data_IF_318706951315
#
_entry.id   IF_318706951315
#
_cell.length_a   1.000
_cell.length_b   1.000
_cell.length_c   1.000
_cell.angle_alpha   90.00
_cell.angle_beta   90.00
_cell.angle_gamma   90.00
#
_symmetry.space_group_name_H-M   'P 1'
#
loop_
_entity.id
_entity.type
_entity.pdbx_description
1 polymer ?
#
# COMPACT_ATOMS: atom_id res chain seq x y z
N UNK A 1 2.94 -12.32 -21.26
CA UNK A 1 1.68 -13.62 -20.95
C UNK A 1 0.88 -13.34 -20.23
N UNK A 2 0.66 -11.91 -18.89
CA UNK A 2 -0.41 -11.51 -18.23
C UNK A 2 -1.25 -10.63 -18.93
N UNK A 3 -0.94 -9.63 -19.69
CA UNK A 3 -1.50 -8.84 -20.53
C UNK A 3 -2.49 -9.74 -22.11
N UNK A 4 -2.13 -10.15 -22.08
CA UNK A 4 -2.17 -10.95 -23.48
C UNK A 4 -3.39 -12.14 -23.15
N UNK A 5 -3.47 -12.03 -21.92
CA UNK A 5 -4.65 -13.18 -20.93
C UNK A 5 -5.72 -11.94 -20.09
N UNK A 6 -5.64 -10.92 -20.22
CA UNK A 6 -6.60 -10.06 -19.66
C UNK A 6 -6.27 -9.58 -17.80
N UNK A 7 -5.25 -10.26 -17.68
CA UNK A 7 -4.77 -10.19 -16.48
C UNK A 7 -4.48 -8.87 -15.84
N UNK A 8 -4.70 -8.26 -14.40
CA UNK A 8 -3.88 -7.24 -14.21
C UNK A 8 -2.65 -7.89 -13.13
N UNK A 9 -1.31 -6.75 -12.83
CA UNK A 9 -0.61 -7.15 -12.28
C UNK A 9 -0.39 -6.74 -10.65
N UNK A 10 -0.13 -6.55 -9.82
CA UNK A 10 0.22 -5.56 -8.67
C UNK A 10 2.04 -5.60 -8.45
N UNK A 11 2.76 -4.75 -8.97
CA UNK A 11 4.07 -4.40 -8.54
C UNK A 11 4.32 -4.01 -7.45
N UNK A 12 4.35 -4.55 -6.47
CA UNK A 12 5.04 -4.38 -5.21
C UNK A 12 6.68 -4.15 -5.46
N UNK A 13 7.10 -2.64 -4.76
CA UNK A 13 8.23 -2.26 -4.92
C UNK A 13 8.95 -2.65 -3.96
N UNK A 14 8.82 -3.04 -2.75
CA UNK A 14 9.68 -2.88 -1.35
C UNK A 14 8.27 -4.43 -0.40
N UNK A 15 9.68 -5.12 0.14
CA UNK A 15 9.17 -6.31 0.72
C UNK A 15 9.05 -5.66 2.48
N UNK A 16 8.53 -5.69 2.88
CA UNK A 16 8.76 -5.27 4.76
C UNK A 16 9.27 -6.16 5.57
N UNK A 17 8.78 -7.70 5.18
CA UNK A 17 9.14 -8.10 6.18
C UNK A 17 10.43 -8.72 6.49
N UNK A 18 11.19 -8.34 5.82
CA UNK A 18 12.82 -8.38 6.13
C UNK A 18 13.17 -7.60 6.87
N UNK A 19 12.46 -6.76 7.44
CA UNK A 19 12.87 -5.13 7.99
C UNK A 19 12.53 -5.38 9.27
N UNK A 20 11.16 -6.23 9.24
CA UNK A 20 10.50 -5.77 10.25
C UNK A 20 10.94 -6.98 11.27
N UNK A 21 11.32 -7.82 11.05
CA UNK A 21 11.73 -9.00 11.75
C UNK A 21 13.18 -9.17 11.57
N UNK A 22 13.56 -8.03 11.68
CA UNK A 22 15.20 -7.86 12.08
C UNK A 22 15.76 -9.02 12.38
N UNK A 23 16.99 -9.62 12.25
CA UNK A 23 17.59 -10.84 12.51
C UNK A 23 16.98 -12.30 12.31
N UNK A 24 15.55 -12.31 11.74
CA UNK A 24 15.25 -13.25 11.13
C UNK A 24 15.90 -13.50 9.47
N UNK A 25 15.06 -12.48 9.11
CA UNK A 25 15.49 -11.62 7.24
C UNK A 25 16.09 -11.41 7.01
N UNK A 26 16.84 -10.31 7.78
CA UNK A 26 17.93 -9.22 7.51
C UNK A 26 19.18 -9.98 6.42
N UNK A 27 19.57 -11.21 6.86
CA UNK A 27 20.96 -12.16 6.25
C UNK A 27 20.70 -12.59 4.62
N UNK A 28 19.04 -12.18 4.62
CA UNK A 28 19.06 -12.11 2.77
C UNK A 28 18.76 -11.27 2.33
N UNK A 29 18.42 -10.41 3.13
CA UNK A 29 17.69 -8.76 2.49
C UNK A 29 18.69 -8.45 1.22
N UNK A 30 18.79 -7.88 0.35
CA UNK A 30 19.15 -7.47 -0.61
C UNK A 30 20.17 -6.30 -0.60
N UNK A 31 19.49 -5.58 -0.13
CA UNK A 31 20.15 -4.45 0.80
C UNK A 31 21.14 -4.73 1.68
N UNK A 32 21.29 -5.45 2.73
CA UNK A 32 22.14 -5.65 3.40
C UNK A 32 23.48 -5.52 2.96
N UNK A 33 24.54 -5.02 3.71
CA UNK A 33 26.15 -4.77 2.82
C UNK A 33 26.86 -6.00 2.27
N UNK A 34 26.53 -7.40 2.54
CA UNK A 34 27.17 -8.19 2.59
C UNK A 34 26.48 -8.90 1.39
N UNK A 35 25.18 -8.33 0.52
CA UNK A 35 24.55 -8.90 -0.28
C UNK A 35 24.51 -8.30 -1.51
N UNK A 36 25.19 -6.98 -1.48
CA UNK A 36 24.97 -6.03 -2.55
C UNK A 36 26.12 -4.84 -2.56
N UNK A 37 26.76 -4.94 -4.08
CA UNK A 37 27.88 -3.76 -3.86
C UNK A 37 27.55 -2.60 -4.33
N UNK A 38 26.57 -2.02 -3.49
CA UNK A 38 25.77 -0.60 -3.45
C UNK A 38 26.17 0.06 -2.35
N UNK A 39 26.82 -0.62 -1.61
CA UNK A 39 27.55 0.24 -0.18
C UNK A 39 26.40 0.94 0.35
N UNK A 40 24.78 0.54 1.15
CA UNK A 40 23.96 1.78 1.57
C UNK A 40 24.09 2.25 2.93
N UNK A 41 25.04 1.46 3.27
CA UNK A 41 25.67 2.21 4.60
C UNK A 41 24.75 1.73 5.99
N UNK A 42 24.29 0.58 5.66
CA UNK A 42 22.94 -0.21 6.64
C UNK A 42 24.09 -0.99 7.41
N UNK A 43 23.88 -1.08 9.02
CA UNK A 43 24.29 -1.52 10.14
C UNK A 43 24.01 -2.90 10.10
N UNK A 44 24.88 -3.73 11.07
CA UNK A 44 24.25 -5.22 11.01
C UNK A 44 23.07 -4.97 12.15
N UNK A 45 21.96 -5.53 12.01
CA UNK A 45 20.97 -5.39 13.39
C UNK A 45 21.69 -5.93 14.65
N UNK A 46 21.48 -5.36 15.63
CA UNK A 46 21.45 -5.93 16.90
C UNK A 46 21.00 -7.37 17.34
N UNK A 47 21.57 -7.90 18.01
CA UNK A 47 21.28 -8.86 18.58
C UNK A 47 19.39 -8.77 18.84
N UNK A 48 18.10 -9.70 18.47
CA UNK A 48 17.34 -9.56 18.78
C UNK A 48 16.66 -9.21 19.91
N UNK A 49 15.80 -8.05 20.71
CA UNK A 49 16.00 -8.06 22.00
C UNK A 49 14.22 -7.25 22.22
N UNK A 50 13.40 -8.17 22.00
CA UNK A 50 11.89 -7.52 21.99
C UNK A 50 11.28 -6.15 21.04
N UNK A 51 11.74 -5.25 21.57
CA UNK A 51 11.21 -4.04 21.13
C UNK A 51 12.28 -3.10 19.60
N UNK A 52 13.42 -4.20 19.81
CA UNK A 52 14.12 -3.84 18.63
C UNK A 52 14.48 -4.16 17.37
N UNK A 53 12.95 -5.46 16.88
CA UNK A 53 12.55 -5.70 16.10
C UNK A 53 12.68 -4.52 14.79
N UNK A 54 12.44 -3.42 15.23
CA UNK A 54 12.57 -2.88 13.88
C UNK A 54 13.14 -1.41 13.56
N UNK A 55 14.55 -1.88 14.10
CA UNK A 55 15.73 -1.22 14.19
C UNK A 55 16.09 -1.23 12.53
N UNK A 56 16.13 -2.19 11.80
CA UNK A 56 16.42 -1.92 10.55
C UNK A 56 15.55 -1.31 9.68
N UNK A 57 14.43 -1.26 10.03
CA UNK A 57 13.14 -0.30 9.23
C UNK A 57 12.92 1.03 9.61
N UNK A 58 13.98 2.04 10.50
CA UNK A 58 13.78 2.90 11.25
C UNK A 58 15.02 3.38 10.37
N UNK A 59 16.21 2.46 10.11
CA UNK A 59 17.05 3.44 8.87
C UNK A 59 16.58 3.07 7.68
N UNK A 60 16.13 1.78 7.26
CA UNK A 60 16.05 1.50 5.69
C UNK A 60 14.78 3.10 5.11
N UNK A 61 13.76 3.28 6.31
CA UNK A 61 12.72 4.16 5.59
C UNK A 61 13.26 5.70 6.12
N UNK A 62 14.82 6.23 6.12
CA UNK A 62 15.33 7.12 6.68
C UNK A 62 15.49 8.00 5.45
N UNK A 63 14.98 8.35 4.60
CA UNK A 63 15.25 9.09 3.56
C UNK A 63 15.89 10.46 3.63
N UNK A 64 16.32 10.95 4.88
CA UNK A 64 17.24 12.30 5.28
C UNK A 64 18.48 11.76 4.81
N UNK A 65 18.95 10.58 5.07
CA UNK A 65 20.41 9.88 4.37
C UNK A 65 20.55 9.91 3.64
N UNK A 66 21.61 10.82 2.85
CA UNK A 66 21.63 11.02 1.16
C UNK A 66 22.07 10.11 0.48
N UNK A 67 22.89 8.85 1.07
CA UNK A 67 23.52 7.99 0.25
C UNK A 67 22.02 7.11 0.06
N UNK A 68 21.11 6.50 1.34
CA UNK A 68 20.11 5.90 1.18
C UNK A 68 18.81 6.45 0.37
N UNK A 69 18.57 7.61 0.62
CA UNK A 69 17.90 8.52 -0.35
C UNK A 69 17.85 8.25 -1.72
N UNK A 70 18.97 8.71 -2.22
CA UNK A 70 19.67 7.97 -3.49
C UNK A 70 20.15 6.69 -4.29
N UNK A 71 19.82 5.86 -3.24
CA UNK A 71 20.17 4.12 -3.99
C UNK A 71 17.87 4.44 -3.89
N UNK A 72 17.40 4.74 -2.62
CA UNK A 72 15.83 4.47 -3.00
C UNK A 72 15.42 4.93 -4.16
N UNK A 73 15.83 6.21 -4.85
CA UNK A 73 15.54 7.19 -5.98
C UNK A 73 16.08 5.77 -6.93
N UNK A 74 17.16 5.73 -6.92
CA UNK A 74 17.21 5.01 -8.31
C UNK A 74 16.59 3.40 -8.43
N UNK A 75 16.49 2.97 -7.33
CA UNK A 75 15.39 1.66 -7.22
C UNK A 75 14.18 1.85 -7.78
N UNK A 76 12.98 2.70 -7.11
CA UNK A 76 11.66 3.04 -7.49
C UNK A 76 11.80 3.21 -9.18
N UNK A 77 12.83 4.43 -9.63
CA UNK A 77 12.92 4.66 -11.33
C UNK A 77 13.32 3.49 -11.65
N UNK A 78 13.77 2.77 -11.36
CA UNK A 78 14.41 1.40 -12.31
C UNK A 78 13.06 -0.06 -12.09
N UNK A 79 12.35 0.29 -11.41
CA UNK A 79 10.96 -0.56 -10.92
C UNK A 79 10.17 0.21 -11.70
N UNK A 80 9.90 1.86 -12.07
CA UNK A 80 8.75 2.13 -12.97
C UNK A 80 9.29 1.82 -14.45
N UNK A 81 10.30 2.13 -14.89
CA UNK A 81 10.85 1.72 -15.91
C UNK A 81 11.24 0.12 -16.59
N UNK A 82 10.78 -0.62 -16.18
CA UNK A 82 10.91 -2.30 -16.06
C UNK A 82 9.78 -2.40 -16.64
N UNK A 83 8.39 -1.46 -16.11
CA UNK A 83 7.46 -2.01 -16.27
C UNK A 83 6.86 -1.05 -17.74
N UNK A 84 7.08 0.32 -17.69
CA UNK A 84 6.63 1.25 -18.35
C UNK A 84 5.86 1.21 -19.54
N UNK A 85 6.23 0.23 -20.20
CA UNK A 85 5.45 -0.21 -21.93
C UNK A 85 3.94 -0.91 -21.21
N UNK A 86 4.29 -1.52 -19.73
CA UNK A 86 3.12 -2.17 -19.66
C UNK A 86 1.41 -1.14 -19.13
N UNK A 87 0.43 -1.98 -19.57
CA UNK A 87 -1.06 -0.82 -19.49
C UNK A 87 -1.91 -1.48 -18.06
N UNK A 88 -1.60 -2.66 -17.92
CA UNK A 88 -1.94 -3.97 -17.04
C UNK A 88 -1.53 -3.81 -15.65
N UNK A 89 -0.95 -3.20 -15.22
CA UNK A 89 0.35 -3.03 -14.27
C UNK A 89 -0.07 -1.66 -13.01
N UNK A 90 -0.47 -2.68 -12.04
CA UNK A 90 -0.34 -1.38 -10.99
C UNK A 90 0.56 -1.77 -9.50
N UNK A 91 1.30 -0.20 -9.74
CA UNK A 91 2.25 -0.18 -8.69
C UNK A 91 2.16 0.41 -7.05
N UNK A 92 2.37 -0.15 -6.17
CA UNK A 92 2.22 0.23 -4.95
C UNK A 92 3.75 -0.18 -4.01
N UNK A 93 3.85 0.67 -3.42
CA UNK A 93 4.85 0.43 -2.51
C UNK A 93 5.15 -0.81 -1.92
N UNK A 94 4.38 -1.15 -1.76
CA UNK A 94 4.59 -2.70 -0.80
C UNK A 94 2.90 -3.24 -0.21
N UNK A 95 2.57 -4.44 -0.46
CA UNK A 95 1.56 -4.91 0.43
C UNK A 95 1.72 -4.89 1.98
N UNK A 96 0.79 -4.40 2.17
CA UNK A 96 0.84 -4.31 4.12
C UNK A 96 1.81 -3.21 4.53
N UNK A 97 2.19 -2.44 3.61
CA UNK A 97 3.04 -1.34 4.21
C UNK A 97 2.71 -0.13 4.85
N UNK A 98 3.79 -0.21 6.17
CA UNK A 98 2.94 0.68 7.54
C UNK A 98 4.41 1.52 7.52
N UNK A 99 5.30 1.91 6.86
CA UNK A 99 6.28 2.70 6.80
C UNK A 99 5.90 3.99 6.89
N UNK A 100 6.43 5.07 7.63
CA UNK A 100 6.45 6.21 7.81
C UNK A 100 5.80 7.47 6.30
N UNK A 101 5.05 8.37 6.71
CA UNK A 101 4.22 8.88 5.89
C UNK A 101 5.58 10.11 5.18
N UNK A 102 6.39 10.23 6.22
CA UNK A 102 7.93 10.77 4.84
C UNK A 102 8.43 9.93 3.86
N UNK A 103 8.22 8.54 3.91
CA UNK A 103 8.78 7.26 2.75
C UNK A 103 7.74 7.63 1.73
N UNK A 104 6.93 7.63 2.45
CA UNK A 104 5.64 7.35 1.20
C UNK A 104 5.27 9.22 0.39
N UNK A 105 5.72 10.23 0.82
CA UNK A 105 5.67 11.21 0.14
C UNK A 105 7.01 11.40 -0.68
N UNK A 106 8.05 10.51 -0.10
CA UNK A 106 9.26 10.56 -1.32
C UNK A 106 8.51 9.62 -2.38
N UNK A 107 8.54 8.91 -1.89
CA UNK A 107 8.01 7.35 -3.02
C UNK A 107 7.63 8.32 -3.83
N UNK A 108 6.97 8.63 -3.83
CA UNK A 108 5.26 9.70 -4.61
C UNK A 108 6.33 10.76 -5.35
N UNK A 109 6.91 11.80 -4.50
CA UNK A 109 7.98 12.66 -5.29
C UNK A 109 8.67 12.17 -6.53
N UNK A 110 9.54 11.27 -6.97
CA UNK A 110 10.08 10.23 -7.40
C UNK A 110 8.76 9.45 -8.06
N UNK A 111 7.75 9.32 -8.35
CA UNK A 111 6.70 8.99 -9.50
C UNK A 111 6.76 10.70 -9.76
N UNK A 112 5.79 11.47 -9.54
CA UNK A 112 5.60 12.06 -9.92
C UNK A 112 6.81 13.03 -10.83
N UNK A 113 8.04 13.15 -10.48
CA UNK A 113 9.58 13.58 -11.46
C UNK A 113 9.77 12.46 -12.69
N UNK A 114 9.90 11.02 -12.57
CA UNK A 114 9.52 9.84 -13.71
C UNK A 114 8.42 10.66 -14.47
N UNK A 115 7.03 10.79 -13.95
CA UNK A 115 5.94 11.11 -15.04
C UNK A 115 6.48 12.22 -15.89
N UNK A 116 7.07 12.96 -15.32
CA UNK A 116 6.83 14.33 -15.90
C UNK A 116 8.63 14.17 -16.79
N UNK A 117 9.24 13.71 -16.60
CA UNK A 117 10.51 13.47 -17.57
C UNK A 117 10.30 12.51 -18.39
N UNK A 118 9.36 11.35 -18.07
CA UNK A 118 8.76 10.50 -18.97
C UNK A 118 7.58 10.89 -20.23
N UNK A 119 6.50 11.58 -19.76
CA UNK A 119 5.17 11.85 -20.20
C UNK A 119 5.10 9.93 -19.78
N UNK A 120 4.83 9.23 -19.26
CA UNK A 120 4.75 8.09 -18.99
C UNK A 120 3.54 8.37 -17.59
N UNK A 121 2.47 7.46 -17.79
CA UNK A 121 1.55 7.74 -16.71
C UNK A 121 1.13 6.09 -16.10
N UNK A 122 2.06 5.96 -15.29
CA UNK A 122 1.76 4.30 -14.46
C UNK A 122 0.60 4.46 -13.72
N UNK A 123 -0.01 3.43 -13.08
CA UNK A 123 -1.17 3.19 -12.36
C UNK A 123 -0.69 3.06 -10.71
N UNK A 124 -1.41 4.01 -10.21
CA UNK A 124 -0.26 3.92 -8.85
C UNK A 124 -1.47 3.46 -7.68
N UNK A 125 -1.00 2.91 -7.11
CA UNK A 125 -1.66 2.22 -5.79
C UNK A 125 -1.53 2.73 -4.12
N UNK A 126 -1.77 3.16 -2.94
CA UNK A 126 -1.89 3.56 -2.36
C UNK A 126 -2.14 2.55 -0.88
N UNK A 127 -1.26 2.06 -0.66
CA UNK A 127 -1.73 0.63 0.07
C UNK A 127 -0.93 0.98 2.20
N UNK A 128 -1.70 1.80 3.05
CA UNK A 128 -1.13 2.82 3.72
C UNK A 128 -2.09 2.71 4.70
N UNK A 129 -1.43 2.73 6.40
CA UNK A 129 -2.54 2.95 7.29
C UNK A 129 -3.74 4.52 7.13
N UNK A 130 -4.53 4.15 7.66
CA UNK A 130 -5.75 5.15 7.59
C UNK A 130 -4.91 6.65 7.20
N UNK A 131 -4.38 6.98 9.19
CA UNK A 131 -3.76 8.24 9.28
C UNK A 131 -2.72 8.88 8.08
N UNK A 132 -1.52 7.61 7.80
CA UNK A 132 -0.95 7.94 6.29
C UNK A 132 -1.81 8.19 5.13
N UNK A 133 -2.40 7.24 4.96
CA UNK A 133 -3.26 7.25 3.83
C UNK A 133 -4.36 8.49 3.45
N UNK A 134 -4.74 9.06 4.80
CA UNK A 134 -5.36 10.83 4.62
C UNK A 134 -4.89 11.65 4.35
N UNK A 135 -3.40 11.80 5.18
CA UNK A 135 -2.45 13.00 5.05
C UNK A 135 -2.42 12.65 3.11
N UNK A 136 -2.11 11.75 2.73
CA UNK A 136 -1.47 11.78 1.24
C UNK A 136 -2.73 12.14 0.21
N UNK A 137 -3.69 11.73 0.59
CA UNK A 137 -5.21 11.73 -0.15
C UNK A 137 -5.20 13.15 -0.20
N UNK A 138 -4.80 13.97 1.57
CA UNK A 138 -5.58 15.45 1.76
C UNK A 138 -3.75 16.31 0.76
N UNK A 139 -3.18 16.05 0.48
CA UNK A 139 -2.02 16.62 -0.32
C UNK A 139 -2.32 16.84 -1.59
N UNK A 140 -3.05 18.02 -2.36
CA UNK A 140 -3.50 17.95 -3.93
C UNK A 140 -2.28 17.24 -4.53
N UNK A 141 -1.05 17.55 -4.35
CA UNK A 141 0.06 17.12 -5.30
C UNK A 141 0.09 15.59 -5.37
N UNK A 142 -0.05 15.28 -4.21
CA UNK A 142 0.67 14.00 -4.22
C UNK A 142 -1.27 12.89 -3.95
N UNK A 143 -1.90 13.42 -3.61
CA UNK A 143 -3.22 12.42 -3.92
C UNK A 143 -3.42 12.44 -5.19
N UNK A 144 -3.25 13.92 -6.00
CA UNK A 144 -3.37 13.39 -7.46
C UNK A 144 -2.98 12.14 -8.22
N UNK A 145 -1.69 12.17 -7.97
CA UNK A 145 -0.88 10.90 -8.33
C UNK A 145 -1.54 9.62 -7.90
N UNK A 146 -2.42 9.08 -7.17
CA UNK A 146 -3.40 7.91 -6.83
C UNK A 146 -3.96 7.56 -7.73
N UNK A 147 -4.43 6.41 -8.37
CA UNK A 147 -5.49 5.68 -8.90
C UNK A 147 -6.10 5.14 -8.36
N UNK A 148 -5.61 3.73 -7.13
CA UNK A 148 -6.43 2.80 -6.06
C UNK A 148 -5.93 3.18 -5.08
N UNK A 149 -7.34 3.20 -3.96
CA UNK A 149 -6.65 3.03 -2.90
C UNK A 149 -7.31 1.71 -2.10
N UNK A 150 -5.82 0.84 -1.52
CA UNK A 150 -5.96 -0.27 -1.40
C UNK A 150 -6.26 -0.14 0.15
N UNK A 151 -7.32 -0.43 0.96
CA UNK A 151 -7.37 -0.79 2.00
C UNK A 151 -7.24 -2.01 3.32
N UNK A 152 -6.00 -1.46 3.89
CA UNK A 152 -5.52 -3.22 4.37
C UNK A 152 -5.50 -2.56 6.34
N UNK A 153 -4.54 -1.54 6.12
CA UNK A 153 -4.17 -1.24 7.91
C UNK A 153 -5.15 -0.50 8.75
N UNK A 154 -5.91 -1.02 8.40
CA UNK A 154 -7.42 -0.52 9.33
C UNK A 154 -8.03 -1.24 10.45
N UNK A 155 -8.50 -0.92 11.36
CA UNK A 155 -8.55 -1.79 12.20
C UNK A 155 -9.72 -1.26 13.42
N UNK A 156 -10.54 -2.37 14.03
CA UNK A 156 -11.50 -1.51 14.79
C UNK A 156 -11.16 -1.21 15.85
N UNK A 157 -11.82 -0.13 16.68
CA UNK A 157 -11.53 -0.22 18.38
C UNK A 157 -13.01 0.33 18.90
N UNK A 158 -12.71 -0.02 20.06
CA UNK A 158 -14.48 0.37 20.57
C UNK A 158 -14.85 1.64 20.29
N UNK A 159 -14.00 2.75 20.40
CA UNK A 159 -14.28 3.84 19.68
C UNK A 159 -14.68 4.03 17.76
N UNK A 160 -14.40 2.75 17.73
CA UNK A 160 -14.67 2.83 15.83
C UNK A 160 -13.53 2.45 15.19
N UNK A 161 -13.91 3.16 14.25
CA UNK A 161 -12.47 2.66 12.82
C UNK A 161 -11.49 3.73 13.54
N UNK A 162 -10.21 3.00 13.21
CA UNK A 162 -8.72 3.46 13.82
C UNK A 162 -7.68 3.11 12.85
N UNK A 163 -6.74 3.98 13.17
CA UNK A 163 -5.20 3.80 12.64
C UNK A 163 -4.62 4.60 13.88
N UNK A 164 -3.20 3.75 13.66
CA UNK A 164 -2.24 4.14 14.61
C UNK A 164 -1.76 5.57 13.72
N UNK A 165 -1.36 6.11 15.63
CA UNK A 165 -1.25 7.94 14.82
C UNK A 165 0.37 7.42 14.20
N UNK A 166 1.06 8.45 13.55
CA UNK A 166 1.63 9.31 13.12
C UNK A 166 2.21 8.42 12.07
N UNK A 167 2.05 7.98 10.98
CA UNK A 167 2.83 6.81 10.33
C UNK A 167 4.10 6.69 10.47
N UNK A 168 4.28 6.29 12.35
CA UNK A 168 5.74 5.65 12.77
C UNK A 168 5.51 4.14 12.55
N UNK A 169 6.80 3.60 12.54
CA UNK A 169 7.01 2.24 12.48
C UNK A 169 6.23 1.53 13.39
N UNK A 170 6.53 0.38 12.44
CA UNK A 170 5.44 -1.17 12.54
C UNK A 170 5.09 -1.73 14.03
N UNK A 171 6.19 -1.67 14.74
CA UNK A 171 6.20 -2.94 15.59
C UNK A 171 5.20 -2.49 16.32
N UNK A 172 4.87 -1.56 17.15
CA UNK A 172 3.52 -0.91 17.96
C UNK A 172 2.63 -0.79 16.40
N UNK A 173 2.29 -1.05 15.43
CA UNK A 173 0.83 -1.18 14.38
C UNK A 173 0.60 -2.64 14.47
N UNK A 174 1.62 -3.34 14.31
CA UNK A 174 1.57 -4.76 13.98
C UNK A 174 0.91 -5.27 15.60
N UNK A 175 1.09 -4.99 16.73
CA UNK A 175 0.83 -5.16 17.61
C UNK A 175 -0.46 -4.75 17.84
N UNK A 176 -1.16 -3.63 17.41
CA UNK A 176 -2.42 -3.12 17.68
C UNK A 176 -3.20 -4.27 16.70
N UNK A 177 -2.96 -4.45 15.37
CA UNK A 177 -3.49 -5.41 14.33
C UNK A 177 -3.55 -6.61 14.87
N UNK A 178 -2.83 -7.10 16.11
CA UNK A 178 -2.95 -8.14 16.43
C UNK A 178 -4.44 -8.31 17.39
N UNK A 179 -5.57 -7.42 16.99
CA UNK A 179 -6.54 -7.35 17.62
C UNK A 179 -7.09 -6.76 18.79
N UNK A 180 -6.86 -6.17 19.57
CA UNK A 180 -7.30 -5.65 20.74
C UNK A 180 -8.90 -5.20 21.03
N UNK A 181 -9.46 -5.25 19.42
CA UNK A 181 -10.48 -4.16 19.46
C UNK A 181 -11.48 -5.88 18.46
N UNK A 182 -11.26 -6.39 18.17
CA UNK A 182 -11.45 -7.84 17.29
C UNK A 182 -11.59 -7.66 15.94
N UNK A 183 -11.86 -8.43 14.88
CA UNK A 183 -11.69 -8.28 13.47
C UNK A 183 -13.05 -7.49 13.12
N UNK A 184 -12.94 -6.46 11.85
CA UNK A 184 -13.59 -5.83 11.00
C UNK A 184 -14.82 -6.60 10.55
N UNK A 185 -15.79 -6.59 11.04
CA UNK A 185 -17.12 -7.02 10.30
C UNK A 185 -17.41 -6.69 8.79
N UNK A 186 -17.88 -7.76 8.46
CA UNK A 186 -18.09 -7.43 6.96
C UNK A 186 -18.62 -6.73 6.51
N UNK A 187 -19.55 -5.65 7.55
CA UNK A 187 -20.07 -4.37 7.32
C UNK A 187 -19.26 -3.04 7.73
N UNK A 188 -18.31 -3.16 8.55
CA UNK A 188 -17.22 -2.24 9.12
C UNK A 188 -16.55 -2.37 7.50
N UNK A 189 -15.86 -3.66 7.12
CA UNK A 189 -15.55 -3.10 5.84
C UNK A 189 -15.97 -2.28 4.73
N UNK A 190 -17.34 -2.87 4.44
CA UNK A 190 -18.09 -2.02 3.57
C UNK A 190 -18.56 -0.68 3.94
N UNK A 191 -18.53 -0.44 4.77
CA UNK A 191 -18.10 0.55 5.69
C UNK A 191 -16.80 1.47 5.45
N UNK A 192 -15.98 1.27 5.44
CA UNK A 192 -14.32 1.83 5.03
C UNK A 192 -14.65 1.86 3.45
N UNK A 193 -15.16 1.04 2.44
CA UNK A 193 -15.07 1.47 1.08
C UNK A 193 -15.81 2.11 0.83
N UNK A 194 -17.13 2.55 1.75
CA UNK A 194 -17.74 3.29 1.11
C UNK A 194 -17.18 4.93 1.33
N UNK A 195 -16.59 4.99 3.04
CA UNK A 195 -15.93 6.40 3.20
C UNK A 195 -15.22 6.80 1.92
N UNK A 196 -14.35 5.72 1.47
CA UNK A 196 -13.34 6.18 0.23
C UNK A 196 -13.52 6.80 -0.95
N UNK A 197 -14.61 5.96 -1.49
CA UNK A 197 -15.66 6.09 -2.60
C UNK A 197 -16.16 6.97 -2.76
N UNK A 198 -17.21 7.73 -1.56
CA UNK A 198 -17.42 8.88 -1.45
C UNK A 198 -17.05 9.94 -1.16
N UNK A 199 -15.77 9.95 -0.50
CA UNK A 199 -14.31 10.85 -0.53
C UNK A 199 -13.96 11.46 -2.01
N UNK A 200 -13.36 10.12 -2.82
CA UNK A 200 -13.09 10.01 -4.09
C UNK A 200 -13.62 9.05 -4.78
N UNK A 201 -14.62 10.13 -5.81
CA UNK A 201 -15.86 8.82 -6.53
C UNK A 201 -14.25 8.20 -7.85
N UNK A 202 -13.66 9.31 -8.29
CA UNK A 202 -12.90 9.13 -9.10
C UNK A 202 -12.02 7.93 -9.29
N UNK A 203 -11.59 7.70 -7.98
CA UNK A 203 -10.01 6.46 -7.71
C UNK A 203 -11.12 5.27 -7.14
N UNK A 204 -10.33 4.16 -7.51
CA UNK A 204 -10.88 2.82 -7.35
C UNK A 204 -10.22 2.62 -6.29
N UNK A 205 -11.55 1.78 -5.20
CA UNK A 205 -10.79 1.72 -4.00
C UNK A 205 -11.04 -0.18 -3.60
N UNK A 206 -9.60 -0.81 -3.83
CA UNK A 206 -9.82 -1.81 -3.30
C UNK A 206 -10.13 -2.12 -1.82
N UNK A 207 -9.66 -4.01 -1.40
CA UNK A 207 -9.35 -4.44 -0.11
C UNK A 207 -9.43 -6.06 -0.55
N UNK A 208 -8.02 -6.43 -0.14
CA UNK A 208 -7.71 -7.77 0.37
C UNK A 208 -7.87 -8.10 1.31
N UNK A 209 -8.59 -7.88 2.12
CA UNK A 209 -8.71 -8.80 3.39
C UNK A 209 -9.82 -9.37 3.24
N UNK A 210 -9.13 -10.68 3.05
CA UNK A 210 -10.32 -12.29 2.76
C UNK A 210 -11.58 -12.36 3.73
N UNK A 211 -11.95 -10.99 4.59
CA UNK A 211 -13.13 -11.63 5.45
C UNK A 211 -14.26 -10.61 5.45
N UNK A 212 -14.36 -9.97 4.61
CA UNK A 212 -15.36 -9.02 3.94
C UNK A 212 -16.51 -9.94 3.00
N UNK A 213 -17.73 -10.26 3.15
CA UNK A 213 -18.46 -10.32 2.23
C UNK A 213 -18.86 -10.04 0.62
N UNK A 214 -17.94 -10.17 -0.29
CA UNK A 214 -17.74 -10.27 -1.23
C UNK A 214 -18.98 -9.08 -1.78
N UNK A 215 -20.06 -9.65 -1.60
CA UNK A 215 -21.69 -8.36 -2.01
C UNK A 215 -21.31 -7.50 -1.07
N UNK A 216 -21.63 -7.24 0.27
CA UNK A 216 -21.26 -6.20 0.75
C UNK A 216 -20.14 -5.20 0.31
N UNK A 217 -19.08 -5.91 0.19
CA UNK A 217 -17.81 -5.18 -0.20
C UNK A 217 -18.43 -3.99 -2.03
N UNK A 218 -19.21 -5.21 -2.64
CA UNK A 218 -19.36 -4.50 -4.09
C UNK A 218 -20.45 -3.41 -3.94
N UNK A 219 -21.42 -3.59 -3.01
CA UNK A 219 -22.74 -2.66 -2.33
C UNK A 219 -22.09 -1.48 -1.92
N UNK A 220 -20.51 -1.67 -0.84
CA UNK A 220 -20.17 -0.57 -0.35
C UNK A 220 -19.66 0.64 -1.92
N UNK A 221 -19.24 -0.22 -3.01
CA UNK A 221 -17.96 0.29 -4.29
C UNK A 221 -17.35 -0.05 -4.04
N UNK A 222 -16.92 -1.12 -3.51
CA UNK A 222 -15.55 -1.90 -4.39
C UNK A 222 -14.96 -1.77 -5.02
N UNK A 223 -14.29 -1.85 -5.71
CA UNK A 223 -13.37 -1.82 -7.57
C UNK A 223 -13.25 -3.03 -8.06
N UNK A 224 -12.84 -3.97 -7.18
CA UNK A 224 -12.47 -5.68 -7.21
C UNK A 224 -13.26 -6.31 -6.44
N UNK A 225 -14.24 -6.41 -5.66
CA UNK A 225 -14.56 -7.58 -4.65
C UNK A 225 -14.35 -8.72 -5.49
N UNK A 226 -14.19 -10.06 -4.49
CA UNK A 226 -13.71 -11.26 -4.88
C UNK A 226 -15.25 -12.08 -5.08
N UNK A 227 -15.80 -11.61 -6.25
CA UNK A 227 -17.00 -11.92 -6.40
C UNK A 227 -16.86 -14.07 -6.51
N UNK A 228 -17.71 -14.67 -6.05
CA UNK A 228 -17.49 -15.75 -6.66
C UNK A 228 -17.57 -16.23 -7.91
N UNK A 229 -16.67 -17.57 -8.34
CA UNK A 229 -16.68 -17.38 -9.89
C UNK A 229 -17.50 -18.29 -10.68
N UNK A 230 -18.92 -18.42 -10.12
CA UNK A 230 -20.10 -18.96 -10.42
C UNK A 230 -21.19 -17.64 -10.48
N UNK A 231 -20.53 -16.23 -10.14
CA UNK A 231 -21.09 -14.88 -10.81
C UNK A 231 -21.68 -15.03 -12.17
N UNK A 232 -23.49 -14.83 -12.11
CA UNK A 232 -23.80 -14.31 -13.36
C UNK A 232 -23.29 -13.25 -13.98
N UNK A 233 -22.56 -13.24 -15.31
CA UNK A 233 -21.83 -12.14 -15.91
C UNK A 233 -22.52 -11.28 -16.68
N UNK A 234 -24.01 -11.21 -16.31
CA UNK A 234 -25.18 -9.75 -16.76
C UNK A 234 -25.08 -9.32 -15.59
N UNK A 235 -24.87 -9.88 -13.90
CA UNK A 235 -24.40 -9.25 -12.85
C UNK A 235 -23.45 -8.59 -12.81
N UNK A 236 -22.43 -9.09 -13.38
CA UNK A 236 -21.19 -8.10 -13.15
C UNK A 236 -21.49 -7.04 -14.38
N UNK A 237 -21.98 -7.03 -15.15
CA UNK A 237 -21.99 -6.10 -16.48
C UNK A 237 -23.10 -5.07 -14.99
N UNK A 238 -23.92 -5.58 -14.88
CA UNK A 238 -24.70 -4.46 -13.94
C UNK A 238 -24.11 -4.09 -12.77
N UNK A 239 -23.27 -4.43 -12.00
CA UNK A 239 -22.54 -3.97 -11.33
C UNK A 239 -21.51 -3.21 -11.23
N UNK A 240 -20.51 -3.23 -12.93
CA UNK A 240 -19.56 -2.26 -13.47
C UNK A 240 -20.26 -1.53 -13.51
N UNK A 241 -21.35 -0.90 -14.33
CA UNK A 241 -22.44 0.47 -14.58
C UNK A 241 -22.86 1.05 -13.28
N UNK A 242 -23.27 0.69 -12.03
CA UNK A 242 -23.38 1.18 -10.94
C UNK A 242 -22.19 2.56 -10.34
N UNK A 243 -23.19 3.39 -10.29
CA UNK A 243 -22.55 4.52 -9.68
C UNK A 243 -23.14 4.48 -8.14
N UNK A 244 -22.01 4.55 -7.21
CA UNK A 244 -22.55 5.36 -5.61
C UNK A 244 -23.14 6.36 -5.80
N UNK A 245 -24.34 6.45 -4.86
CA UNK A 245 -25.69 7.33 -5.01
C UNK A 245 -25.04 8.05 -4.15
N UNK A 246 -24.84 9.20 -4.48
CA UNK A 246 -24.41 10.16 -3.67
C UNK A 246 -25.44 10.75 -2.77
N UNK A 247 -25.46 10.82 -1.14
CA UNK A 247 -26.62 10.83 -0.09
C UNK A 247 -26.42 12.35 -0.40
N UNK A 248 -27.67 12.83 -1.40
CA UNK A 248 -27.94 14.30 -0.83
C UNK A 248 -27.65 14.59 0.43
#
# INVERSE_FOLDING_TARGET
>A
ISRARGLGLVNEMYFQHNLLEAGAHWAEFPWRELNTISAPGFPEPPPYVGGKRIFMAELFYDVAHPRRRELHRAYIRHCLANLAGETNVIHTLGEEFSGPLSFHEFWLDVVAEWKTETGRWPLIALSAPKDVQDAILADPRRGSLIDVIDLKYWWRTAKGLHAPAGGENLAPRQHERLWKGGRPSGADLAGMVHEYRRRFPEKAVITTLAQGDPWLLAAGGASFPALPASTDPSLLRALAKMRPVSSG
#
